data_IF_135064774661
#
_entry.id   IF_135064774661
#
_cell.length_a   1.000
_cell.length_b   1.000
_cell.length_c   1.000
_cell.angle_alpha   90.00
_cell.angle_beta   90.00
_cell.angle_gamma   90.00
#
_symmetry.space_group_name_H-M   'P 1'
#
loop_
_entity.id
_entity.type
_entity.pdbx_description
1 polymer ?
#
# COMPACT_ATOMS: atom_id res chain seq x y z
N UNK A 1 -14.47 4.35 -16.91
CA UNK A 1 -15.10 2.71 -17.21
C UNK A 1 -15.79 2.02 -17.97
N UNK A 2 -16.94 3.04 -18.14
CA UNK A 2 -17.87 2.39 -18.88
C UNK A 2 -17.62 2.62 -20.66
N UNK A 3 -16.79 3.78 -20.72
CA UNK A 3 -16.51 3.74 -22.37
C UNK A 3 -15.45 2.33 -22.56
N UNK A 4 -14.76 2.20 -21.57
CA UNK A 4 -13.59 0.89 -21.87
C UNK A 4 -12.31 1.55 -22.37
N UNK A 5 -12.26 2.95 -22.60
CA UNK A 5 -11.22 3.91 -23.22
C UNK A 5 -10.23 4.01 -21.73
N UNK A 6 -9.04 3.43 -22.54
CA UNK A 6 -7.76 3.87 -21.39
C UNK A 6 -6.49 4.10 -22.50
N UNK A 7 -5.78 5.11 -21.22
CA UNK A 7 -4.37 5.44 -21.63
C UNK A 7 -3.50 4.93 -20.75
N UNK A 8 -2.16 4.44 -21.53
CA UNK A 8 -1.51 3.83 -20.47
C UNK A 8 -0.02 4.54 -21.37
N UNK A 9 0.99 4.73 -20.22
CA UNK A 9 2.02 5.10 -20.51
C UNK A 9 2.73 3.97 -19.06
N UNK A 10 4.35 3.67 -19.88
CA UNK A 10 4.66 2.12 -19.43
C UNK A 10 3.31 1.29 -17.99
N UNK A 11 2.18 1.33 -18.06
CA UNK A 11 1.40 0.56 -17.55
C UNK A 11 1.63 -0.62 -17.47
N UNK A 12 2.57 -1.55 -18.49
CA UNK A 12 2.70 -2.97 -18.20
C UNK A 12 4.05 -3.28 -17.65
N UNK A 13 4.86 -2.44 -17.68
CA UNK A 13 6.44 -2.57 -16.61
C UNK A 13 6.07 -2.62 -15.18
N UNK A 14 6.90 -3.67 -14.62
CA UNK A 14 6.74 -4.00 -13.33
C UNK A 14 6.97 -2.74 -12.23
N UNK A 15 6.05 -2.14 -11.32
CA UNK A 15 6.18 -1.57 -10.70
C UNK A 15 6.00 -1.88 -8.85
N UNK A 16 7.56 -1.75 -8.26
CA UNK A 16 7.17 -1.84 -6.75
C UNK A 16 5.83 -0.71 -6.21
N UNK A 17 4.56 -1.36 -6.12
CA UNK A 17 3.48 -0.85 -5.66
C UNK A 17 3.25 -0.02 -4.22
N UNK A 18 4.61 -0.31 -2.98
CA UNK A 18 4.18 0.06 -2.21
C UNK A 18 3.28 -0.28 -1.14
N UNK A 19 2.69 0.46 -0.22
CA UNK A 19 1.62 0.77 0.08
C UNK A 19 0.16 0.53 -0.23
N UNK A 20 0.36 0.58 -1.74
CA UNK A 20 -0.98 0.86 -2.16
C UNK A 20 -1.28 -0.99 -2.42
N UNK A 21 -0.53 -2.23 -1.99
CA UNK A 21 -0.51 -3.48 -2.00
C UNK A 21 -2.06 -3.42 -0.54
N UNK A 22 -2.35 -2.47 -0.02
CA UNK A 22 -3.20 -2.64 1.29
C UNK A 22 -4.63 -2.82 1.03
N UNK A 23 -4.93 -2.33 -0.41
CA UNK A 23 -6.23 -2.58 -1.10
C UNK A 23 -6.77 -3.90 -1.49
N UNK A 24 -5.93 -4.77 -1.85
CA UNK A 24 -5.88 -6.47 -2.07
C UNK A 24 -6.27 -7.02 -0.42
N UNK A 25 -5.41 -6.01 0.32
CA UNK A 25 -5.19 -7.01 1.83
C UNK A 25 -7.14 -6.16 2.27
N UNK A 26 -6.68 -5.48 2.51
CA UNK A 26 -8.66 -4.84 2.43
C UNK A 26 -9.80 -5.88 1.95
N UNK A 27 -9.39 -5.73 0.53
CA UNK A 27 -10.50 -6.83 -0.19
C UNK A 27 -10.69 -7.95 0.76
N UNK A 28 -9.77 -8.59 0.63
CA UNK A 28 -9.26 -9.93 1.38
C UNK A 28 -10.24 -9.92 2.81
N UNK A 29 -9.70 -8.90 3.65
CA UNK A 29 -10.51 -8.75 4.78
C UNK A 29 -12.35 -8.55 4.59
N UNK A 30 -12.29 -7.60 3.69
CA UNK A 30 -13.94 -7.38 3.52
C UNK A 30 -14.53 -8.83 2.96
N UNK A 31 -13.96 -9.52 2.06
CA UNK A 31 -14.61 -11.14 1.78
C UNK A 31 -14.71 -11.77 3.27
N UNK A 32 -13.91 -11.94 4.18
CA UNK A 32 -13.97 -12.92 5.12
C UNK A 32 -15.27 -11.87 6.24
N UNK A 33 -15.40 -10.83 6.10
CA UNK A 33 -16.76 -10.54 6.73
C UNK A 33 -17.91 -10.58 5.98
N UNK A 34 -18.06 -11.18 4.47
CA UNK A 34 -19.21 -11.20 3.89
C UNK A 34 -19.55 -12.75 3.54
N UNK A 35 -18.59 -13.44 4.33
CA UNK A 35 -18.70 -14.93 4.24
C UNK A 35 -19.10 -15.31 6.30
N UNK A 36 -19.14 -14.26 6.81
CA UNK A 36 -19.77 -14.03 8.09
C UNK A 36 -19.06 -14.80 9.41
N UNK A 37 -17.36 -14.75 8.73
CA UNK A 37 -16.64 -14.81 9.47
C UNK A 37 -15.62 -14.32 10.67
N UNK A 38 -15.83 -12.93 10.04
CA UNK A 38 -15.31 -11.91 10.86
C UNK A 38 -16.55 -10.59 10.96
N UNK A 39 -16.58 -9.88 11.76
CA UNK A 39 -17.07 -8.86 11.81
C UNK A 39 -16.55 -6.98 11.69
N UNK A 40 -16.75 -6.15 11.46
CA UNK A 40 -15.97 -4.86 11.54
C UNK A 40 -15.65 -5.12 13.10
N UNK A 41 -16.25 -4.91 13.95
CA UNK A 41 -16.02 -4.75 15.17
C UNK A 41 -15.68 -5.91 15.82
N UNK A 42 -15.45 -7.15 15.36
CA UNK A 42 -14.29 -8.39 15.97
C UNK A 42 -13.11 -8.09 16.54
N UNK A 43 -12.72 -8.15 18.07
CA UNK A 43 -11.36 -7.64 18.38
C UNK A 43 -10.24 -8.67 17.74
N UNK A 44 -8.82 -7.76 17.36
CA UNK A 44 -7.77 -8.63 17.03
C UNK A 44 -6.85 -8.04 18.49
N UNK A 45 -6.33 -9.23 18.76
CA UNK A 45 -5.30 -8.98 19.94
C UNK A 45 -3.84 -8.71 19.12
N UNK A 46 -3.06 -7.29 19.30
CA UNK A 46 -1.81 -6.78 18.50
C UNK A 46 -0.78 -7.96 19.40
N UNK A 47 -0.09 -8.86 19.00
CA UNK A 47 1.11 -9.11 19.32
C UNK A 47 2.67 -8.33 19.04
N UNK A 48 3.91 -8.94 19.65
CA UNK A 48 4.91 -8.07 19.87
C UNK A 48 5.56 -8.63 17.91
N UNK A 49 4.75 -9.77 17.83
CA UNK A 49 5.25 -9.98 16.28
C UNK A 49 4.64 -8.93 15.03
N UNK A 50 3.86 -8.25 15.51
CA UNK A 50 2.84 -7.33 14.54
C UNK A 50 3.70 -5.89 14.53
N UNK A 51 4.69 -5.66 15.40
CA UNK A 51 5.23 -4.39 14.86
C UNK A 51 6.15 -4.39 13.53
N UNK A 52 5.62 -3.15 13.19
CA UNK A 52 6.28 -2.60 11.69
C UNK A 52 6.82 -1.14 12.18
N UNK A 53 7.93 -0.67 11.46
CA UNK A 53 8.02 0.63 11.36
C UNK A 53 7.44 1.06 10.51
N UNK A 54 7.01 3.00 10.34
CA UNK A 54 6.42 3.05 9.26
C UNK A 54 5.29 4.43 9.74
N UNK A 55 4.00 4.23 9.08
CA UNK A 55 3.50 5.53 9.29
C UNK A 55 2.31 4.96 10.46
N UNK A 56 1.12 5.53 10.82
CA UNK A 56 0.21 5.14 11.76
C UNK A 56 0.75 4.98 13.11
N UNK A 57 0.15 5.01 14.06
CA UNK A 57 0.24 5.01 15.39
C UNK A 57 -0.19 3.57 16.15
N UNK A 58 -0.98 2.39 14.93
CA UNK A 58 -0.88 0.89 15.84
C UNK A 58 0.12 0.52 16.77
N UNK A 59 1.89 0.47 16.07
CA UNK A 59 2.75 0.42 17.08
C UNK A 59 2.91 1.25 18.61
N UNK A 60 2.19 1.94 19.05
CA UNK A 60 2.07 2.42 19.97
C UNK A 60 1.30 2.23 21.23
N UNK A 61 0.69 1.12 20.48
CA UNK A 61 -0.24 0.32 21.56
C UNK A 61 0.70 -0.90 22.15
N UNK A 62 0.44 -1.48 23.60
CA UNK A 62 0.55 -2.32 24.22
C UNK A 62 0.39 -3.49 23.43
N UNK A 63 1.41 -4.59 23.15
CA UNK A 63 1.03 -5.96 23.19
C UNK A 63 0.12 -6.67 23.94
N UNK A 64 -1.36 -7.69 23.78
CA UNK A 64 -2.42 -7.77 24.41
C UNK A 64 -3.36 -7.13 24.27
N UNK A 65 -2.89 -5.47 23.28
CA UNK A 65 -4.44 -4.62 23.26
C UNK A 65 -5.22 -5.57 21.75
N UNK A 66 -6.36 -5.58 22.42
CA UNK A 66 -7.31 -5.27 21.37
C UNK A 66 -7.86 -4.52 20.46
N UNK A 67 -7.46 -4.78 19.79
CA UNK A 67 -8.20 -3.34 18.25
C UNK A 67 -9.18 -4.31 17.83
N UNK A 68 -10.42 -3.20 17.13
CA UNK A 68 -11.28 -3.99 15.89
C UNK A 68 -10.97 -3.88 14.64
N UNK A 69 -11.79 -4.54 13.84
CA UNK A 69 -10.96 -4.96 12.26
C UNK A 69 -11.16 -3.32 11.73
N UNK A 70 -12.94 -2.73 12.46
CA UNK A 70 -12.72 -1.31 11.48
C UNK A 70 -11.57 -0.93 12.27
N UNK A 71 -11.30 -0.64 13.31
CA UNK A 71 -9.60 0.72 13.51
C UNK A 71 -8.50 -0.04 12.55
N UNK A 72 -8.54 -1.02 12.56
CA UNK A 72 -7.31 -1.61 12.15
C UNK A 72 -7.38 -1.42 10.38
N UNK A 73 -8.77 -1.52 9.37
CA UNK A 73 -8.99 -0.99 8.45
C UNK A 73 -8.54 0.13 8.33
N UNK A 74 -9.25 1.06 9.23
CA UNK A 74 -9.25 2.75 9.20
C UNK A 74 -7.56 3.18 9.00
N UNK A 75 -6.71 2.78 10.36
CA UNK A 75 -5.51 3.19 10.23
C UNK A 75 -4.63 2.40 8.94
N UNK A 76 -4.75 0.95 8.43
CA UNK A 76 -4.35 0.55 7.78
C UNK A 76 -4.69 1.55 5.91
N UNK A 77 -5.33 2.10 5.85
CA UNK A 77 -5.88 3.20 4.14
C UNK A 77 -5.62 4.24 4.63
N UNK A 78 -6.51 4.72 5.71
CA UNK A 78 -6.36 6.59 5.85
C UNK A 78 -4.76 6.64 6.02
N UNK A 79 -4.17 6.19 7.35
CA UNK A 79 -2.44 6.52 7.91
C UNK A 79 -2.09 5.36 6.90
N UNK A 80 -2.02 4.57 6.53
CA UNK A 80 -0.87 3.87 5.52
C UNK A 80 -0.46 2.84 7.09
N UNK A 81 -1.45 2.43 8.00
CA UNK A 81 -0.26 1.84 9.38
C UNK A 81 0.18 0.60 8.87
N UNK A 82 1.36 0.59 9.29
CA UNK A 82 2.21 -0.78 8.56
C UNK A 82 1.72 -2.13 9.71
N UNK A 83 1.70 -2.19 11.07
CA UNK A 83 1.37 -2.91 12.25
C UNK A 83 -0.01 -2.76 11.69
N UNK A 84 -1.23 -2.21 11.76
CA UNK A 84 -2.40 -2.42 11.23
C UNK A 84 -2.39 -3.35 10.39
N UNK A 85 -1.81 -3.00 8.94
CA UNK A 85 -1.65 -4.31 8.20
C UNK A 85 -1.13 -5.68 8.23
N UNK A 86 -0.07 -5.60 9.32
CA UNK A 86 0.14 -7.01 9.46
C UNK A 86 -0.46 -7.99 10.31
N UNK A 87 -1.11 -6.92 11.62
CA UNK A 87 -2.45 -7.84 11.79
C UNK A 87 -3.13 -8.05 11.38
N UNK A 88 -3.75 -7.56 10.28
CA UNK A 88 -5.22 -7.98 9.07
C UNK A 88 -4.85 -9.05 8.57
N UNK A 89 -3.73 -9.01 7.59
CA UNK A 89 -2.84 -10.30 7.16
C UNK A 89 -2.63 -11.42 7.97
N UNK A 90 -1.84 -11.18 9.03
CA UNK A 90 -2.06 -12.23 9.96
C UNK A 90 -3.42 -12.98 10.54
N UNK A 91 -4.51 -12.00 10.61
CA UNK A 91 -5.89 -12.41 10.89
C UNK A 91 -6.39 -13.06 9.75
N UNK A 92 -6.40 -13.19 7.96
CA UNK A 92 -7.04 -13.81 7.33
C UNK A 92 -5.76 -14.50 6.16
N UNK A 93 -4.61 -14.23 6.78
CA UNK A 93 -3.32 -15.22 6.37
C UNK A 93 -3.52 -14.73 4.93
N UNK A 94 -1.88 -14.45 4.81
CA UNK A 94 -1.28 -14.08 3.65
C UNK A 94 -1.53 -14.41 2.63
N UNK A 95 -1.17 -16.22 2.54
CA UNK A 95 -1.87 -17.03 1.04
C UNK A 95 -3.35 -16.46 0.66
N UNK A 96 -4.47 -16.49 1.71
CA UNK A 96 -5.99 -15.48 1.57
C UNK A 96 -5.64 -14.61 0.84
N UNK A 97 -4.67 -13.57 0.79
CA UNK A 97 -4.68 -12.11 0.39
C UNK A 97 -4.13 -12.50 -1.59
N UNK A 98 -3.37 -13.32 -0.94
CA UNK A 98 -2.63 -13.50 -2.65
C UNK A 98 -4.02 -14.21 -3.39
N UNK A 99 -4.75 -15.09 -2.89
CA UNK A 99 -5.26 -16.38 -3.38
C UNK A 99 -6.21 -15.37 -4.19
N UNK A 100 -6.97 -13.99 -3.28
CA UNK A 100 -8.01 -13.54 -4.17
C UNK A 100 -7.73 -12.38 -4.96
N UNK A 101 -6.35 -11.81 -4.50
CA UNK A 101 -5.82 -10.82 -5.61
C UNK A 101 -5.43 -11.40 -6.97
N UNK A 102 -4.56 -12.86 -7.20
CA UNK A 102 -4.97 -13.52 -8.06
C UNK A 102 -6.58 -13.65 -9.12
N UNK A 103 -7.37 -14.11 -7.69
CA UNK A 103 -8.71 -14.97 -8.47
C UNK A 103 -9.49 -13.42 -9.11
N UNK A 104 -9.30 -12.01 -8.77
CA UNK A 104 -9.39 -10.79 -9.64
C UNK A 104 -8.64 -10.65 -10.74
N UNK A 105 -7.72 -10.69 -10.01
CA UNK A 105 -6.50 -10.15 -11.70
C UNK A 105 -5.19 -11.34 -11.24
N UNK A 106 -5.78 -12.27 -12.34
CA UNK A 106 -5.05 -13.61 -13.06
C UNK A 106 -3.34 -13.05 -12.78
N UNK A 107 -3.12 -12.06 -14.01
CA UNK A 107 -1.75 -11.60 -14.17
C UNK A 107 -1.53 -10.15 -13.63
N UNK A 108 0.06 -9.99 -13.63
CA UNK A 108 0.16 -8.82 -13.32
C UNK A 108 0.76 -8.26 -11.93
N UNK A 109 0.11 -9.11 -10.99
CA UNK A 109 0.83 -8.91 -9.61
C UNK A 109 1.72 -9.87 -9.19
N UNK A 110 3.07 -9.69 -8.37
CA UNK A 110 3.85 -10.20 -8.02
C UNK A 110 3.37 -10.98 -5.97
N UNK A 111 3.84 -11.70 -5.98
CA UNK A 111 3.50 -12.00 -4.84
C UNK A 111 3.01 -10.73 -3.52
N UNK A 112 2.13 -10.78 -2.67
CA UNK A 112 1.99 -9.93 -1.42
C UNK A 112 2.74 -10.47 -0.42
N UNK A 113 3.22 -9.52 0.39
CA UNK A 113 4.11 -10.18 2.18
C UNK A 113 3.73 -9.34 3.39
N UNK A 114 4.06 -9.65 4.03
CA UNK A 114 3.97 -9.00 5.07
C UNK A 114 4.84 -7.54 5.19
N UNK A 115 4.41 -6.59 5.71
CA UNK A 115 5.51 -5.41 5.80
C UNK A 115 6.56 -5.62 6.79
N UNK A 116 6.95 -6.50 7.65
CA UNK A 116 7.66 -7.14 8.53
C UNK A 116 8.58 -7.74 7.29
N UNK A 117 8.16 -8.80 6.22
CA UNK A 117 9.35 -9.28 5.32
C UNK A 117 9.26 -8.06 4.39
N UNK A 118 9.03 -7.28 4.17
CA UNK A 118 9.66 -6.31 3.58
C UNK A 118 11.27 -5.81 3.92
N UNK A 119 10.61 -5.37 5.25
CA UNK A 119 11.81 -4.90 6.15
C UNK A 119 12.96 -5.97 6.15
N UNK A 120 12.38 -7.20 6.59
CA UNK A 120 13.57 -8.58 6.53
C UNK A 120 14.55 -8.83 5.35
N UNK A 121 13.57 -8.82 3.96
CA UNK A 121 14.24 -8.94 2.76
C UNK A 121 15.04 -7.83 2.54
N UNK A 122 15.03 -6.52 2.75
CA UNK A 122 15.75 -5.52 2.77
C UNK A 122 17.09 -5.53 3.28
N UNK A 123 16.93 -5.34 4.30
CA UNK A 123 17.50 -5.65 5.53
C UNK A 123 18.71 -6.87 5.26
N UNK A 124 18.20 -7.88 4.91
CA UNK A 124 18.42 -9.76 4.19
C UNK A 124 19.75 -9.30 3.12
N UNK A 125 19.80 -8.17 2.44
CA UNK A 125 20.63 -8.09 1.59
C UNK A 125 21.85 -7.97 2.02
N UNK A 126 21.87 -7.00 3.25
CA UNK A 126 23.31 -7.10 3.83
C UNK A 126 23.73 -7.88 5.17
N UNK A 127 22.93 -8.92 5.00
CA UNK A 127 23.17 -10.29 5.67
C UNK A 127 22.00 -11.30 5.92
N UNK A 128 21.98 -12.30 5.45
CA UNK A 128 20.95 -13.64 5.85
C UNK A 128 20.59 -13.66 7.24
N UNK A 129 21.69 -13.13 8.30
CA UNK A 129 20.83 -13.06 9.82
C UNK A 129 20.03 -12.03 9.91
N UNK A 130 19.03 -10.92 9.18
CA UNK A 130 18.57 -9.73 9.25
C UNK A 130 17.11 -10.39 8.67
N UNK A 131 17.16 -11.50 8.16
CA UNK A 131 15.72 -12.36 8.24
C UNK A 131 14.98 -12.64 9.17
N UNK A 132 16.12 -12.75 10.59
CA UNK A 132 14.96 -12.77 11.58
C UNK A 132 14.90 -11.56 12.47
N UNK A 133 14.97 -10.71 11.98
CA UNK A 133 14.97 -9.29 12.50
C UNK A 133 13.55 -9.25 13.55
N UNK A 134 13.20 -8.61 14.25
CA UNK A 134 11.77 -8.87 14.92
C UNK A 134 11.15 -7.30 14.83
N UNK A 135 10.15 -7.13 15.05
CA UNK A 135 9.72 -5.73 15.10
C UNK A 135 9.97 -4.31 16.16
N UNK A 136 10.55 -4.96 16.65
CA UNK A 136 11.38 -4.51 17.82
C UNK A 136 12.51 -3.50 17.44
N UNK A 137 13.09 -4.95 16.56
CA UNK A 137 14.70 -4.21 15.76
C UNK A 137 14.31 -3.21 14.87
N UNK A 138 13.24 -3.06 14.16
CA UNK A 138 12.45 -2.27 12.91
C UNK A 138 12.28 -0.99 13.46
N UNK A 139 11.63 -1.11 14.25
CA UNK A 139 11.81 0.25 15.49
C UNK A 139 12.76 0.78 15.87
N UNK A 140 14.02 0.00 16.77
CA UNK A 140 15.12 0.71 16.81
C UNK A 140 16.36 0.96 15.58
N UNK A 141 15.85 0.15 14.61
CA UNK A 141 16.65 0.35 13.16
C UNK A 141 15.83 2.28 12.51
N UNK A 142 14.72 2.75 12.71
CA UNK A 142 13.84 3.45 12.37
C UNK A 142 14.33 4.70 13.17
N UNK A 143 14.70 4.68 14.62
CA UNK A 143 14.90 5.83 15.23
C UNK A 143 16.69 5.98 15.17
N UNK A 144 16.86 5.88 14.06
CA UNK A 144 18.37 5.92 13.84
C UNK A 144 18.29 6.87 12.67
N UNK A 145 19.30 8.35 12.85
CA UNK A 145 18.97 9.54 12.46
C UNK A 145 19.33 9.54 10.57
N UNK A 146 19.82 8.74 10.13
CA UNK A 146 20.51 8.03 9.08
C UNK A 146 20.39 6.54 8.93
N UNK A 147 20.96 6.47 7.14
CA UNK A 147 21.38 5.12 7.25
C UNK A 147 22.36 4.24 7.83
N UNK A 148 23.44 5.38 7.69
CA UNK A 148 24.61 5.21 8.24
C UNK A 148 24.59 4.84 10.37
N UNK A 149 23.70 5.46 10.61
CA UNK A 149 23.31 4.86 11.90
C UNK A 149 22.71 3.52 11.85
N UNK A 150 21.51 3.31 11.53
CA UNK A 150 21.11 1.83 10.76
C UNK A 150 22.16 0.40 10.68
N UNK A 151 23.00 1.26 9.89
CA UNK A 151 24.21 0.38 9.20
C UNK A 151 25.15 -0.46 10.62
N UNK A 152 25.43 0.77 11.12
CA UNK A 152 26.28 0.94 12.66
C UNK A 152 25.25 0.32 13.34
N UNK A 153 24.15 0.31 14.16
CA UNK A 153 23.19 -1.09 14.71
C UNK A 153 22.72 -1.92 14.33
N UNK A 154 22.90 -2.75 12.64
CA UNK A 154 22.12 -3.47 12.14
C UNK A 154 23.04 -4.60 12.99
N UNK A 155 24.33 -4.77 12.63
CA UNK A 155 25.26 -5.97 13.51
C UNK A 155 25.01 -6.64 14.69
N UNK A 156 25.29 -5.07 15.92
CA UNK A 156 25.27 -5.80 16.99
C UNK A 156 22.99 -6.40 17.08
N UNK A 157 22.00 -5.90 16.54
CA UNK A 157 21.29 -6.70 16.94
C UNK A 157 20.64 -8.48 15.74
N UNK A 158 21.50 -8.51 15.01
CA UNK A 158 21.87 -9.73 14.72
C UNK A 158 22.98 -10.38 14.83
N UNK A 159 23.82 -9.98 15.73
CA UNK A 159 24.53 -10.72 17.00
C UNK A 159 26.27 -10.97 16.16
N UNK A 160 26.26 -10.12 15.21
CA UNK A 160 27.66 -10.37 13.77
C UNK A 160 28.53 -9.11 14.06
N UNK A 161 29.70 -9.31 13.62
CA UNK A 161 30.58 -8.54 13.35
C UNK A 161 30.23 -7.69 11.94
N UNK A 162 30.50 -6.36 11.84
CA UNK A 162 30.29 -5.03 10.89
C UNK A 162 30.70 -5.56 9.80
N UNK A 163 31.96 -5.79 10.18
CA UNK A 163 33.09 -6.82 8.66
C UNK A 163 32.17 -8.05 7.93
N UNK A 164 31.03 -8.48 8.36
CA UNK A 164 30.57 -9.78 7.95
C UNK A 164 28.85 -9.13 7.14
N UNK A 165 29.09 -7.64 7.31
CA UNK A 165 27.89 -7.43 6.32
C UNK A 165 28.37 -6.87 5.11
N UNK A 166 27.43 -7.34 4.01
CA UNK A 166 27.93 -7.16 2.90
C UNK A 166 28.13 -5.82 2.32
N UNK A 167 29.36 -5.14 1.57
CA UNK A 167 29.82 -3.56 1.80
C UNK A 167 28.85 -3.09 0.69
N UNK A 168 27.22 -2.90 0.48
CA UNK A 168 26.63 -2.45 0.01
C UNK A 168 25.86 -1.20 0.72
N UNK A 169 25.09 -0.25 -0.03
CA UNK A 169 24.68 0.88 0.85
C UNK A 169 23.55 0.34 1.55
N UNK A 170 22.82 1.03 2.09
CA UNK A 170 21.11 0.75 2.42
C UNK A 170 20.36 0.96 1.14
N UNK A 171 20.40 2.10 0.31
CA UNK A 171 20.01 2.14 -0.64
C UNK A 171 20.08 1.24 -2.03
N UNK A 172 21.41 0.60 -2.21
CA UNK A 172 21.47 -0.51 -3.00
C UNK A 172 20.72 -1.65 -2.46
N UNK A 173 20.56 -1.85 -1.37
CA UNK A 173 19.96 -3.39 -0.29
C UNK A 173 18.10 -3.23 -0.88
N UNK A 174 17.81 -1.73 -1.28
CA UNK A 174 16.06 -1.39 -1.44
C UNK A 174 15.89 -1.85 -3.10
N UNK A 175 17.44 -1.00 -3.92
CA UNK A 175 16.90 -1.76 -5.42
C UNK A 175 17.12 -2.82 -5.26
N UNK A 176 17.83 -4.11 -4.97
CA UNK A 176 18.15 -4.88 -5.06
C UNK A 176 16.96 -6.02 -4.42
N UNK A 177 16.04 -5.25 -3.06
CA UNK A 177 14.50 -5.86 -2.83
C UNK A 177 13.42 -5.35 -4.09
N UNK A 178 13.44 -4.34 -4.83
CA UNK A 178 12.52 -3.49 -5.79
C UNK A 178 13.02 -4.73 -7.28
N UNK A 179 14.21 -5.44 -7.04
CA UNK A 179 14.06 -5.98 -8.62
C UNK A 179 13.96 -7.78 -8.40
N UNK A 180 13.40 -7.73 -7.11
CA UNK A 180 12.25 -8.94 -6.85
C UNK A 180 10.57 -8.36 -6.83
N UNK A 181 10.00 -9.91 -7.72
CA UNK A 181 8.57 -9.61 -8.06
C UNK A 181 7.54 -9.31 -6.52
N UNK A 182 8.57 -9.01 -5.25
CA UNK A 182 7.73 -8.97 -4.16
C UNK A 182 6.67 -7.81 -3.43
N UNK A 183 5.59 -7.93 -3.71
CA UNK A 183 5.40 -6.28 -3.64
C UNK A 183 4.98 -4.97 -4.72
N UNK A 184 5.73 -5.77 -5.77
CA UNK A 184 5.22 -5.38 -7.44
C UNK A 184 4.17 -5.66 -8.02
N UNK A 185 3.77 -5.27 -9.29
CA UNK A 185 2.86 -5.01 -10.29
C UNK A 185 3.22 -4.20 -11.19
N UNK A 186 2.01 -4.38 -12.59
CA UNK A 186 2.00 -3.88 -13.34
C UNK A 186 0.90 -1.87 -12.97
N UNK A 187 0.92 -1.32 -13.53
CA UNK A 187 0.04 -0.25 -12.93
C UNK A 187 -1.43 -0.47 -13.91
N UNK A 188 -1.20 -1.15 -15.25
CA UNK A 188 -3.00 -1.56 -15.56
C UNK A 188 -3.54 -2.65 -15.15
N UNK A 189 -2.73 -4.03 -14.46
CA UNK A 189 -3.00 -4.97 -13.33
C UNK A 189 -3.55 -4.80 -11.95
N UNK A 190 -3.14 -3.38 -11.21
CA UNK A 190 -3.52 -2.37 -10.52
C UNK A 190 -4.65 -1.71 -10.93
N UNK A 191 -5.12 -0.93 -12.18
CA UNK A 191 -6.11 -0.68 -12.52
C UNK A 191 -7.55 -1.37 -13.30
N UNK A 192 -7.15 -2.71 -13.20
CA UNK A 192 -8.05 -4.00 -13.46
C UNK A 192 -8.88 -3.93 -11.92
N UNK A 193 -7.77 -4.71 -11.04
CA UNK A 193 -8.33 -5.06 -9.17
C UNK A 193 -8.83 -3.50 -9.08
N UNK A 194 -8.90 -2.16 -9.49
CA UNK A 194 -9.42 -1.34 -8.70
C UNK A 194 -11.04 -1.33 -9.98
N UNK A 195 -10.76 -1.65 -11.26
CA UNK A 195 -12.42 -1.94 -11.98
C UNK A 195 -13.04 -3.01 -11.29
N UNK A 196 -12.06 -3.92 -10.75
CA UNK A 196 -13.39 -5.35 -10.33
C UNK A 196 -14.00 -4.80 -9.26
N UNK A 197 -13.11 -4.06 -8.29
CA UNK A 197 -13.62 -3.42 -7.10
C UNK A 197 -15.35 -2.11 -7.35
N UNK A 198 -14.74 -1.87 -8.29
CA UNK A 198 -16.21 -0.73 -8.84
C UNK A 198 -16.89 -1.59 -9.79
N UNK A 199 -16.67 -2.44 -10.35
CA UNK A 199 -17.85 -3.19 -10.98
C UNK A 199 -18.58 -4.39 -9.92
N UNK A 200 -18.17 -4.35 -8.56
CA UNK A 200 -18.62 -5.44 -7.13
C UNK A 200 -18.53 -6.60 -7.79
N UNK A 201 -17.04 -6.82 -8.25
CA UNK A 201 -17.29 -8.35 -8.90
C UNK A 201 -15.88 -8.66 -7.86
N UNK A 202 -15.14 -8.11 -7.07
CA UNK A 202 -14.30 -7.95 -5.74
C UNK A 202 -15.16 -8.69 -4.54
N UNK A 203 -15.96 -7.43 -4.22
CA UNK A 203 -17.28 -6.85 -3.21
C UNK A 203 -18.66 -7.08 -3.72
N UNK A 204 -19.64 -7.43 -2.26
CA UNK A 204 -20.51 -7.11 -2.63
C UNK A 204 -21.20 -5.32 -2.36
N UNK A 205 -22.47 -5.05 -3.09
CA UNK A 205 -22.61 -3.51 -2.84
C UNK A 205 -21.91 -3.24 -1.45
N UNK A 206 -22.80 -3.56 -0.15
CA UNK A 206 -22.83 -2.54 1.01
C UNK A 206 -21.18 -2.30 1.46
N UNK A 207 -20.24 -3.74 1.42
CA UNK A 207 -18.54 -4.00 1.19
C UNK A 207 -17.93 -2.81 0.29
N UNK A 208 -18.14 -3.25 -0.94
CA UNK A 208 -17.48 -1.71 -1.79
C UNK A 208 -17.55 -0.76 -1.25
N UNK A 209 -18.80 0.00 -0.94
CA UNK A 209 -19.16 0.99 -0.63
C UNK A 209 -18.20 1.97 0.98
N UNK A 210 -18.55 0.45 1.83
CA UNK A 210 -17.86 0.75 2.97
C UNK A 210 -16.54 0.95 2.29
N UNK A 211 -15.45 -0.15 2.11
CA UNK A 211 -13.75 0.51 1.53
C UNK A 211 -14.07 1.77 0.62
N UNK A 212 -14.74 1.73 -0.25
CA UNK A 212 -14.50 3.05 -1.13
C UNK A 212 -14.56 4.43 -0.22
N UNK A 213 -15.61 4.29 0.98
CA UNK A 213 -16.06 5.35 2.09
C UNK A 213 -14.61 5.33 2.96
N UNK A 214 -13.72 4.47 3.25
CA UNK A 214 -12.55 4.61 3.83
C UNK A 214 -11.46 5.24 3.27
N UNK A 215 -11.44 4.54 1.68
CA UNK A 215 -10.42 5.51 0.66
C UNK A 215 -10.48 7.01 0.26
N UNK A 216 -11.67 7.62 0.40
CA UNK A 216 -11.92 8.68 0.12
C UNK A 216 -11.69 9.73 1.26
N UNK A 217 -11.16 8.67 2.51
CA UNK A 217 -10.83 9.76 4.11
C UNK A 217 -9.31 9.56 4.07
N UNK A 218 -8.69 9.02 2.89
CA UNK A 218 -7.08 8.92 3.00
C UNK A 218 -6.31 10.27 3.30
N UNK A 219 -6.10 10.25 3.86
CA UNK A 219 -4.86 11.43 4.80
C UNK A 219 -3.31 11.88 3.83
N UNK A 220 -3.12 10.77 3.85
CA UNK A 220 -1.76 10.57 2.87
C UNK A 220 -1.81 10.81 1.59
N UNK A 221 -0.99 11.74 0.77
CA UNK A 221 -0.26 12.29 -0.21
C UNK A 221 -1.50 13.10 -0.83
N UNK A 222 -1.88 14.08 -0.01
CA UNK A 222 -2.76 15.25 -0.31
C UNK A 222 -1.99 16.17 -1.27
N UNK A 223 -0.60 16.07 -1.54
CA UNK A 223 0.11 16.90 -2.73
C UNK A 223 0.27 16.23 -4.24
N UNK A 224 -0.34 14.73 -4.20
CA UNK A 224 -0.30 13.91 -5.46
C UNK A 224 -1.25 13.82 -6.39
N UNK A 225 -1.59 13.01 -7.04
CA UNK A 225 -3.00 13.27 -8.05
C UNK A 225 -4.24 13.91 -7.57
N UNK A 226 -4.57 13.87 -6.16
CA UNK A 226 -5.61 14.67 -5.19
C UNK A 226 -5.87 16.18 -5.43
N UNK A 227 -4.19 16.48 -5.61
CA UNK A 227 -3.71 18.01 -5.38
C UNK A 227 -4.06 19.04 -7.03
N UNK A 228 -4.20 17.90 -8.08
CA UNK A 228 -4.30 18.22 -9.50
C UNK A 228 -5.74 18.10 -10.11
N UNK A 229 -6.27 17.41 -9.41
CA UNK A 229 -7.53 17.22 -9.45
C UNK A 229 -8.79 18.73 -9.11
N UNK A 230 -9.66 18.77 -9.98
CA UNK A 230 -10.89 20.14 -9.66
C UNK A 230 -11.45 20.14 -8.15
N UNK A 231 -11.28 21.42 -7.82
CA UNK A 231 -11.93 21.10 -6.16
C UNK A 231 -13.19 20.71 -6.13
N UNK A 232 -13.35 19.70 -4.84
CA UNK A 232 -14.88 19.05 -4.97
C UNK A 232 -14.51 18.00 -5.55
N UNK A 233 -13.88 17.29 -5.82
CA UNK A 233 -13.58 15.96 -7.01
C UNK A 233 -13.33 14.84 -5.57
N UNK A 234 -14.41 14.22 -5.61
CA UNK A 234 -14.05 12.74 -4.79
C UNK A 234 -12.97 12.07 -5.54
N UNK A 235 -12.04 11.39 -4.50
CA UNK A 235 -10.79 10.66 -4.69
C UNK A 235 -11.05 9.40 -3.93
N UNK A 236 -11.28 8.47 -4.36
CA UNK A 236 -11.16 7.09 -3.05
C UNK A 236 -9.95 6.34 -3.34
N UNK A 237 -8.86 6.54 -3.17
CA UNK A 237 -7.50 6.33 -3.41
C UNK A 237 -6.42 5.42 -2.08
N UNK A 238 -5.33 5.28 -2.76
CA UNK A 238 -4.62 4.62 -1.71
C UNK A 238 -3.04 5.09 -2.08
N UNK A 239 -2.23 5.91 -1.59
CA UNK A 239 -1.14 5.64 -1.72
C UNK A 239 0.30 5.03 -1.19
N UNK A 240 0.98 4.68 -2.21
CA UNK A 240 2.18 4.25 -2.02
C UNK A 240 3.76 5.00 -1.28
N UNK A 241 4.41 5.03 -0.51
CA UNK A 241 6.09 5.52 -0.33
C UNK A 241 6.38 4.87 0.00
N UNK A 242 7.46 4.34 -0.39
CA UNK A 242 9.18 4.04 -0.27
C UNK A 242 10.16 5.06 -0.60
N UNK A 243 11.81 4.20 -0.51
CA UNK A 243 12.61 4.89 -1.25
C UNK A 243 13.04 4.99 -2.55
N UNK A 244 12.52 6.43 -3.21
CA UNK A 244 12.69 6.84 -4.55
C UNK A 244 11.53 5.65 -5.31
N UNK A 245 10.08 5.47 -4.39
CA UNK A 245 9.10 4.96 -5.59
C UNK A 245 8.02 5.15 -4.23
N UNK A 246 7.26 6.20 -5.11
CA UNK A 246 5.90 6.66 -5.04
C UNK A 246 4.77 6.50 -5.92
N UNK A 247 3.90 6.21 -5.39
CA UNK A 247 2.28 5.19 -6.22
C UNK A 247 1.48 6.42 -5.82
N UNK A 248 0.40 6.58 -6.18
CA UNK A 248 -0.97 6.81 -5.61
C UNK A 248 -2.04 6.32 -6.67
N UNK A 249 -3.09 5.78 -6.89
CA UNK A 249 -3.55 4.92 -7.34
C UNK A 249 -5.44 4.87 -6.55
N UNK A 250 -6.39 5.24 -7.64
CA UNK A 250 -7.93 5.23 -6.82
C UNK A 250 -8.50 5.70 -8.18
N UNK A 251 -10.18 5.50 -7.19
CA UNK A 251 -11.03 6.12 -8.47
C UNK A 251 -11.71 7.28 -8.08
N UNK A 252 -11.89 8.40 -9.22
CA UNK A 252 -12.00 9.77 -9.20
C UNK A 252 -13.52 9.71 -9.15
N UNK A 253 -14.44 10.04 -8.22
CA UNK A 253 -16.13 10.22 -8.40
C UNK A 253 -15.75 11.41 -9.50
N UNK A 254 -17.49 11.60 -10.05
CA UNK A 254 -17.55 12.70 -10.98
C UNK A 254 -18.79 13.91 -10.25
N UNK A 255 -17.96 14.65 -10.07
CA UNK A 255 -19.07 15.78 -9.80
C UNK A 255 -21.00 15.70 -9.95
N UNK A 256 -21.52 15.90 -9.16
CA UNK A 256 -22.93 15.85 -9.37
C UNK A 256 -23.99 14.65 -9.97
N UNK A 257 -23.15 13.51 -9.83
CA UNK A 257 -24.20 12.35 -10.21
C UNK A 257 -24.59 12.02 -9.60
N UNK A 258 -25.69 12.08 -9.49
CA UNK A 258 -27.06 11.72 -8.79
C UNK A 258 -26.98 10.37 -8.38
N UNK A 259 -26.43 9.56 -9.87
CA UNK A 259 -27.05 8.09 -10.45
C UNK A 259 -25.42 7.61 -9.95
N UNK A 260 -25.61 6.26 -9.53
CA UNK A 260 -24.13 5.01 -8.66
C UNK A 260 -23.69 4.67 -10.32
N UNK A 261 -24.38 5.13 -11.38
CA UNK A 261 -24.12 4.64 -12.86
C UNK A 261 -23.29 5.94 -13.17
N UNK A 262 -23.12 6.96 -12.76
CA UNK A 262 -22.23 7.47 -13.26
C UNK A 262 -20.79 7.35 -13.76
N UNK A 263 -20.13 8.07 -14.74
CA UNK A 263 -18.66 7.87 -15.35
C UNK A 263 -17.62 7.78 -14.29
N UNK A 264 -16.88 6.71 -13.72
CA UNK A 264 -16.09 6.63 -12.82
C UNK A 264 -14.68 7.12 -13.50
N UNK A 265 -13.82 7.33 -13.23
CA UNK A 265 -12.72 7.20 -13.78
C UNK A 265 -11.44 6.70 -13.30
N UNK A 266 -10.28 5.43 -13.31
CA UNK A 266 -9.80 5.04 -12.23
C UNK A 266 -8.16 5.53 -12.99
N UNK A 267 -7.39 6.25 -11.90
CA UNK A 267 -6.11 6.60 -12.16
C UNK A 267 -4.96 6.03 -11.17
N UNK A 268 -4.04 5.33 -12.34
CA UNK A 268 -3.22 4.49 -11.10
C UNK A 268 -1.74 5.35 -12.09
N UNK A 269 -1.16 5.66 -10.75
CA UNK A 269 0.33 6.24 -11.24
C UNK A 269 1.33 6.39 -10.43
N UNK A 270 2.63 5.65 -10.94
CA UNK A 270 3.92 5.51 -10.36
C UNK A 270 5.12 6.54 -10.72
N UNK A 271 5.70 6.89 -9.59
CA UNK A 271 6.72 7.64 -10.38
C UNK A 271 8.15 6.91 -9.09
N UNK A 272 9.33 6.00 -9.87
CA UNK A 272 10.74 5.81 -9.74
C UNK A 272 12.03 6.70 -10.26
N UNK A 273 13.01 6.55 -9.47
CA UNK A 273 14.32 7.13 -9.27
C UNK A 273 14.10 8.33 -9.39
N UNK A 274 13.71 9.11 -8.60
CA UNK A 274 13.70 10.51 -8.24
C UNK A 274 14.34 10.39 -6.72
N UNK A 275 15.01 11.04 -6.34
CA UNK A 275 15.68 11.13 -4.77
C UNK A 275 14.82 12.14 -3.83
N UNK A 276 13.92 12.91 -4.68
CA UNK A 276 13.21 13.64 -3.76
C UNK A 276 11.66 13.61 -3.58
N UNK A 277 10.69 13.19 -2.88
CA UNK A 277 9.70 13.12 -2.30
C UNK A 277 8.96 13.87 -3.10
N UNK A 278 9.30 15.82 -3.11
CA UNK A 278 8.34 16.58 -3.82
C UNK A 278 8.20 16.26 -5.35
N UNK A 279 9.27 15.83 -5.41
CA UNK A 279 9.58 16.14 -7.16
C UNK A 279 8.41 14.91 -7.73
N UNK A 280 8.72 13.38 -6.98
CA UNK A 280 7.65 12.41 -7.44
C UNK A 280 5.83 13.12 -7.04
N UNK A 281 6.01 14.07 -5.76
CA UNK A 281 4.05 14.17 -5.93
C UNK A 281 4.15 15.36 -6.65
N UNK A 282 4.89 16.36 -7.18
CA UNK A 282 4.34 17.27 -8.51
C UNK A 282 4.77 16.08 -9.44
N UNK A 283 4.84 15.29 -10.11
CA UNK A 283 4.66 14.57 -11.42
C UNK A 283 3.21 13.63 -11.03
N UNK A 284 3.09 13.35 -10.21
CA UNK A 284 1.69 12.36 -9.73
C UNK A 284 0.55 13.90 -9.84
N UNK A 285 1.12 15.12 -9.20
CA UNK A 285 0.01 16.42 -9.23
C UNK A 285 -0.59 16.38 -10.41
N UNK A 286 0.78 16.73 -11.73
CA UNK A 286 0.41 16.60 -12.90
C UNK A 286 -0.33 15.62 -13.91
N UNK A 287 -0.62 14.35 -13.01
CA UNK A 287 -1.09 13.11 -13.60
C UNK A 287 -3.11 13.84 -13.72
N UNK A 288 -3.00 14.16 -12.54
CA UNK A 288 -4.04 14.85 -11.79
C UNK A 288 -4.85 16.11 -12.71
N UNK A 289 -3.67 17.00 -13.05
CA UNK A 289 -3.96 18.26 -13.88
C UNK A 289 -4.18 17.82 -15.74
N UNK A 290 -3.68 16.82 -15.93
CA UNK A 290 -3.48 16.57 -17.15
C UNK A 290 -5.11 15.68 -17.40
N UNK A 291 -5.35 14.93 -16.45
CA UNK A 291 -6.40 14.15 -16.62
C UNK A 291 -8.19 15.36 -16.52
N UNK A 292 -7.84 16.61 -15.64
CA UNK A 292 -8.47 17.65 -15.29
C UNK A 292 -8.45 18.55 -16.86
N UNK A 293 -7.73 18.67 -17.62
CA UNK A 293 -7.00 19.48 -18.62
C UNK A 293 -7.71 19.01 -20.30
N UNK A 294 -7.74 17.16 -19.85
CA UNK A 294 -8.36 16.43 -20.59
C UNK A 294 -10.10 16.48 -21.06
N UNK A 295 -10.72 16.55 -19.78
CA UNK A 295 -12.04 17.30 -20.16
C UNK A 295 -12.40 15.72 -19.59
N UNK A 296 -11.68 14.96 -18.88
CA UNK A 296 -12.02 13.26 -18.40
C UNK A 296 -12.64 13.50 -17.12
N UNK A 297 -12.69 14.93 -16.23
CA UNK A 297 -13.43 14.63 -15.41
C UNK A 297 -14.48 15.81 -14.84
N UNK A 298 -15.76 16.24 -15.47
CA UNK A 298 -16.77 17.00 -15.46
C UNK A 298 -16.50 18.46 -14.29
N UNK A 299 -16.30 19.37 -14.51
CA UNK A 299 -16.62 20.74 -13.64
C UNK A 299 -17.85 21.17 -13.28
#
# INVERSE_FOLDING_TARGET
LQTGISVSYHGEDAWYLASTVKVPIAIAVMRRIEQDDLTLDSPVTLLASDYVDGAGPTNRHAPGKALSVRYLLDQMLIYSDNTASDMLIRLVGIEQVNAVTRELVPEGFGPITTLADVRRLIYGELHPAARTLSGKDFLALKRQPNDAGRLALLPRLIGVERSALVPISLGEAYERYYATPFNSGTLKAYGDLLSALDAGTALGPASTEYLLSVMRRVETGGRRIKAGLPSGTGFAHKTGTQRARICDAGLVDQPGAADLTSQRLIIVACVRGVASTTQAERALRGTGEAVAAAGLIRR
#
